data_IF_129100968872
#
_entry.id   IF_129100968872
#
_cell.length_a   1.000
_cell.length_b   1.000
_cell.length_c   1.000
_cell.angle_alpha   90.00
_cell.angle_beta   90.00
_cell.angle_gamma   90.00
#
_symmetry.space_group_name_H-M   'P 1'
#
loop_
_entity.id
_entity.type
_entity.pdbx_description
1 polymer ?
#
# COMPACT_ATOMS: atom_id res chain seq x y z
N UNK A 1 19.17 -53.41 33.37
CA UNK A 1 18.21 -52.07 32.94
C UNK A 1 18.21 -51.69 31.64
N UNK A 2 19.41 -52.43 30.57
CA UNK A 2 20.37 -52.19 29.44
C UNK A 2 18.85 -52.49 28.38
N UNK A 3 17.50 -53.55 28.96
CA UNK A 3 17.05 -53.80 27.45
C UNK A 3 15.88 -52.86 27.61
N UNK A 4 15.39 -52.11 28.91
CA UNK A 4 14.28 -51.29 27.98
C UNK A 4 14.55 -49.96 27.67
N UNK A 5 16.22 -49.65 27.28
CA UNK A 5 16.34 -48.72 26.37
C UNK A 5 16.38 -49.25 24.77
N UNK A 6 16.76 -50.68 24.31
CA UNK A 6 16.40 -51.26 23.39
C UNK A 6 14.80 -51.13 22.92
N UNK A 7 14.02 -51.55 23.89
CA UNK A 7 12.69 -51.40 23.59
C UNK A 7 12.14 -49.91 22.68
N UNK A 8 12.83 -49.10 23.77
CA UNK A 8 12.03 -47.39 23.23
C UNK A 8 12.71 -47.32 21.54
N UNK A 9 13.81 -47.46 21.61
CA UNK A 9 14.43 -47.03 19.86
C UNK A 9 14.18 -47.84 19.41
N UNK A 10 13.09 -48.89 18.88
CA UNK A 10 11.89 -49.71 18.32
C UNK A 10 10.74 -48.93 18.15
N UNK A 11 10.49 -47.92 18.13
CA UNK A 11 8.78 -47.20 18.50
C UNK A 11 9.35 -46.17 17.40
N UNK A 12 10.35 -45.80 16.75
CA UNK A 12 9.98 -45.04 15.45
C UNK A 12 9.23 -45.50 14.35
N UNK A 13 7.57 -45.59 14.37
CA UNK A 13 6.83 -45.84 13.42
C UNK A 13 7.01 -44.62 12.75
N UNK A 14 7.62 -44.79 11.30
CA UNK A 14 7.84 -43.78 10.13
C UNK A 14 6.51 -43.20 9.99
N UNK A 15 6.43 -42.28 9.10
CA UNK A 15 5.37 -41.75 8.51
C UNK A 15 5.20 -42.07 7.37
N UNK A 16 3.91 -42.66 6.68
CA UNK A 16 3.66 -43.42 5.17
C UNK A 16 3.36 -41.98 4.19
N UNK A 17 4.23 -42.90 3.19
CA UNK A 17 4.20 -41.66 1.90
C UNK A 17 2.41 -41.18 2.08
N UNK A 18 1.39 -41.89 1.90
CA UNK A 18 0.38 -42.00 1.90
C UNK A 18 0.02 -40.74 2.53
N UNK A 19 0.02 -40.85 3.98
CA UNK A 19 0.05 -39.64 4.78
C UNK A 19 0.22 -38.34 4.19
N UNK A 20 1.78 -38.77 3.97
CA UNK A 20 2.10 -36.89 3.24
C UNK A 20 1.72 -36.92 1.96
N UNK A 21 1.23 -37.58 1.19
CA UNK A 21 0.80 -37.21 -0.20
C UNK A 21 -0.71 -36.81 -0.05
N UNK A 22 -1.99 -37.60 0.82
CA UNK A 22 -3.06 -36.54 1.03
C UNK A 22 -3.04 -35.81 1.93
N UNK A 23 -1.55 -35.05 2.76
CA UNK A 23 -1.60 -33.42 3.35
C UNK A 23 -1.44 -33.03 1.91
N UNK A 24 -0.45 -33.02 0.98
CA UNK A 24 -0.11 -32.08 0.01
C UNK A 24 -0.71 -32.03 -1.21
N UNK A 25 -1.84 -32.66 -0.98
CA UNK A 25 -3.38 -32.44 -1.42
C UNK A 25 -4.21 -31.38 -1.62
N UNK A 26 -4.27 -31.34 0.13
CA UNK A 26 -5.45 -30.56 0.85
C UNK A 26 -4.83 -29.16 0.80
N UNK A 27 -3.60 -29.37 0.78
CA UNK A 27 -2.62 -27.73 0.67
C UNK A 27 -2.65 -27.39 -0.61
N UNK A 28 -2.56 -28.05 -1.62
CA UNK A 28 -2.80 -27.46 -2.91
C UNK A 28 -4.48 -27.19 -3.25
N UNK A 29 -5.27 -27.68 -2.64
CA UNK A 29 -6.75 -27.37 -2.62
C UNK A 29 -7.05 -25.75 -2.13
N UNK A 30 -6.14 -25.69 -1.02
CA UNK A 30 -6.39 -24.50 0.18
C UNK A 30 -5.60 -23.87 -0.98
N UNK A 31 -4.37 -23.80 -1.24
CA UNK A 31 -3.60 -22.75 -1.97
C UNK A 31 -4.29 -21.81 -3.49
N UNK A 32 -4.60 -23.33 -3.92
CA UNK A 32 -5.67 -22.65 -5.62
C UNK A 32 -6.70 -21.89 -5.23
N UNK A 33 -7.14 -21.77 -4.34
CA UNK A 33 -8.63 -20.95 -3.82
C UNK A 33 -7.86 -19.36 -3.05
N UNK A 34 -6.89 -19.57 -2.46
CA UNK A 34 -6.18 -18.36 -1.18
C UNK A 34 -5.48 -17.59 -2.45
N UNK A 35 -4.63 -18.36 -3.48
CA UNK A 35 -4.04 -17.07 -3.90
C UNK A 35 -4.66 -16.10 -5.09
N UNK A 36 -5.23 -16.73 -5.90
CA UNK A 36 -6.44 -15.46 -6.49
C UNK A 36 -7.58 -14.16 -5.47
N UNK A 37 -7.55 -14.64 -4.46
CA UNK A 37 -7.77 -14.06 -2.92
C UNK A 37 -7.22 -13.12 -2.61
N UNK A 38 -6.15 -13.09 -2.28
CA UNK A 38 -4.91 -12.37 -1.86
C UNK A 38 -4.48 -11.11 -2.99
N UNK A 39 -4.53 -11.46 -3.93
CA UNK A 39 -3.65 -10.63 -5.02
C UNK A 39 -5.11 -9.52 -5.50
N UNK A 40 -6.32 -9.53 -5.06
CA UNK A 40 -6.98 -8.34 -5.50
C UNK A 40 -7.29 -7.66 -4.11
N UNK A 41 -6.94 -8.11 -3.11
CA UNK A 41 -6.78 -7.08 -1.60
C UNK A 41 -5.72 -6.25 -1.90
N UNK A 42 -4.37 -6.59 -2.42
CA UNK A 42 -2.87 -5.90 -2.61
C UNK A 42 -3.67 -5.05 -3.65
N UNK A 43 -4.37 -4.68 -4.83
CA UNK A 43 -4.45 -3.88 -6.05
C UNK A 43 -5.37 -3.60 -5.02
N UNK A 44 -6.36 -3.51 -3.92
CA UNK A 44 -7.14 -2.35 -3.43
C UNK A 44 -6.67 -1.24 -2.68
N UNK A 45 -5.69 -2.55 -1.54
CA UNK A 45 -5.02 -2.00 -0.47
C UNK A 45 -3.94 -0.49 -1.51
N UNK A 46 -3.16 -1.06 -2.12
CA UNK A 46 -2.41 0.13 -3.44
C UNK A 46 -3.36 1.24 -3.61
N UNK A 47 -4.57 0.65 -4.37
CA UNK A 47 -5.23 1.74 -4.68
C UNK A 47 -5.94 2.84 -4.16
N UNK A 48 -6.12 2.55 -2.77
CA UNK A 48 -6.58 3.35 -1.96
C UNK A 48 -5.61 4.13 -1.20
N UNK A 49 -4.46 3.53 -0.67
CA UNK A 49 -3.24 4.25 -0.13
C UNK A 49 -3.24 5.31 -1.07
N UNK A 50 -2.43 4.77 -2.52
CA UNK A 50 -2.66 6.44 -3.37
C UNK A 50 -3.45 7.31 -3.54
N UNK A 51 -5.05 6.78 -3.45
CA UNK A 51 -6.14 8.21 -3.62
C UNK A 51 -5.71 8.21 -2.03
N UNK A 52 -5.76 8.20 -1.02
CA UNK A 52 -5.66 8.99 -0.07
C UNK A 52 -4.43 9.65 -0.14
N UNK A 53 -3.24 9.23 -0.38
CA UNK A 53 -2.26 10.24 -0.98
C UNK A 53 -2.45 11.57 -1.74
N UNK A 54 -2.91 10.81 -2.84
CA UNK A 54 -3.78 12.56 -3.60
C UNK A 54 -4.40 13.50 -2.90
N UNK A 55 -5.39 12.56 -2.15
CA UNK A 55 -6.24 13.94 -1.56
C UNK A 55 -5.39 14.45 0.02
N UNK A 56 -4.26 13.79 0.38
CA UNK A 56 -3.60 14.87 1.09
C UNK A 56 -2.84 15.93 0.48
N UNK A 57 -2.16 15.54 -0.83
CA UNK A 57 -1.42 16.25 -1.84
C UNK A 57 -2.60 18.07 -2.34
N UNK A 58 -3.42 17.09 -2.63
CA UNK A 58 -4.75 18.60 -3.18
C UNK A 58 -5.14 19.01 -1.72
N UNK A 59 -5.48 18.34 -0.44
CA UNK A 59 -5.44 19.54 0.72
C UNK A 59 -3.94 20.46 1.09
N UNK A 60 -3.16 19.78 1.16
CA UNK A 60 -1.97 20.87 0.87
C UNK A 60 -2.20 21.59 0.08
N UNK A 61 -1.99 21.82 -1.11
CA UNK A 61 -2.12 22.32 -2.15
C UNK A 61 -3.28 23.63 -2.12
N UNK A 62 -4.42 22.90 -1.44
CA UNK A 62 -5.53 24.16 -0.62
C UNK A 62 -5.15 24.65 -0.30
N UNK A 63 -4.33 24.91 1.16
CA UNK A 63 -3.89 25.21 2.10
C UNK A 63 -2.89 26.16 1.86
N UNK A 64 -1.75 25.98 0.86
CA UNK A 64 -0.91 26.80 -0.03
C UNK A 64 -1.84 27.79 -0.70
N UNK A 65 -2.98 27.38 -1.45
CA UNK A 65 -3.93 28.46 -2.34
C UNK A 65 -4.30 29.41 -1.54
N UNK A 66 -5.12 29.08 -0.68
CA UNK A 66 -5.44 30.14 0.89
C UNK A 66 -4.62 31.12 0.74
N UNK A 67 -3.45 30.66 1.16
CA UNK A 67 -2.36 31.94 2.02
C UNK A 67 -1.77 32.55 0.97
N UNK A 68 -1.46 32.39 -0.27
CA UNK A 68 -1.18 33.14 -1.69
C UNK A 68 -2.31 33.16 -2.72
N UNK A 69 -3.58 33.52 -2.42
CA UNK A 69 -4.72 33.71 -3.38
C UNK A 69 -4.65 35.32 -3.24
N UNK A 70 -3.49 35.68 -2.44
CA UNK A 70 -3.54 37.83 -2.56
C UNK A 70 -2.44 37.76 -3.62
N UNK A 71 -1.49 37.46 -4.13
CA UNK A 71 -0.60 37.51 -5.01
C UNK A 71 -0.46 37.39 -6.49
N UNK A 72 -1.27 36.30 -6.96
CA UNK A 72 -1.42 35.92 -8.34
C UNK A 72 -2.23 34.51 -8.21
N UNK A 73 -3.22 34.45 -9.33
CA UNK A 73 -4.18 33.47 -9.26
C UNK A 73 -3.41 31.97 -9.69
N UNK A 74 -3.19 31.16 -8.65
CA UNK A 74 -2.23 30.29 -8.91
C UNK A 74 -3.13 28.86 -9.75
N UNK A 75 -2.93 28.78 -10.98
CA UNK A 75 -3.55 27.72 -11.70
C UNK A 75 -2.95 26.02 -11.33
N UNK A 76 -1.61 25.94 -11.00
CA UNK A 76 -0.56 24.74 -10.93
C UNK A 76 0.26 25.25 -10.06
N UNK A 77 0.56 24.27 -8.38
CA UNK A 77 1.45 24.41 -7.52
C UNK A 77 1.83 22.54 -8.13
N UNK A 78 3.34 22.66 -7.86
CA UNK A 78 3.90 21.32 -7.96
C UNK A 78 4.10 20.77 -6.36
N UNK A 79 4.14 19.50 -6.11
CA UNK A 79 4.74 18.98 -5.32
C UNK A 79 5.81 19.74 -4.28
N UNK A 80 6.70 19.55 -4.62
CA UNK A 80 7.57 20.30 -4.59
C UNK A 80 7.94 21.67 -3.77
N UNK A 81 6.97 22.55 -4.31
CA UNK A 81 6.47 23.90 -3.58
C UNK A 81 5.77 23.47 -2.47
N UNK A 82 5.13 22.67 -2.30
CA UNK A 82 4.23 22.18 -1.42
C UNK A 82 5.17 21.54 -0.12
N UNK A 83 6.37 20.47 -0.27
CA UNK A 83 6.89 20.30 -0.02
C UNK A 83 8.54 21.43 0.27
N UNK A 84 8.32 21.85 -0.11
CA UNK A 84 9.37 23.40 0.31
C UNK A 84 9.08 24.29 1.35
N UNK A 85 7.67 24.38 0.94
CA UNK A 85 7.48 25.34 1.55
C UNK A 85 6.16 24.87 2.90
N UNK A 86 6.51 23.84 3.35
CA UNK A 86 6.36 22.90 4.80
C UNK A 86 4.55 22.53 4.89
N UNK A 87 3.92 22.87 3.36
CA UNK A 87 2.73 22.36 3.71
C UNK A 87 2.42 20.14 3.31
N UNK A 88 3.54 19.77 3.16
CA UNK A 88 3.44 18.52 2.73
C UNK A 88 5.07 17.89 2.97
N UNK A 89 5.41 16.41 4.03
CA UNK A 89 5.67 16.26 4.48
C UNK A 89 6.48 15.17 3.22
N UNK A 90 7.85 14.69 3.44
CA UNK A 90 8.31 13.93 2.62
C UNK A 90 8.59 11.86 3.67
N UNK A 91 7.78 10.94 2.85
CA UNK A 91 7.57 9.88 3.76
C UNK A 91 8.83 8.87 3.06
N UNK A 92 9.70 8.57 4.23
CA UNK A 92 10.82 7.44 3.58
C UNK A 92 11.93 8.67 2.53
N UNK A 93 11.85 9.77 2.64
CA UNK A 93 12.63 10.31 1.66
C UNK A 93 12.52 10.26 0.39
N UNK A 94 11.29 9.50 0.40
CA UNK A 94 10.44 9.53 -1.09
C UNK A 94 9.19 10.41 -1.19
N UNK A 95 9.31 11.65 -1.97
CA UNK A 95 8.18 12.44 -2.19
C UNK A 95 7.10 11.80 -3.48
N UNK A 96 6.33 11.90 -3.47
CA UNK A 96 5.19 12.15 -4.35
C UNK A 96 5.68 13.01 -5.69
N UNK A 97 5.83 12.49 -7.26
CA UNK A 97 5.97 13.79 -8.23
C UNK A 97 5.04 14.00 -9.21
N UNK A 98 4.89 15.31 -9.48
CA UNK A 98 3.83 16.10 -9.61
C UNK A 98 3.68 16.96 -9.68
N UNK A 99 2.16 17.50 -9.91
CA UNK A 99 1.50 18.86 -9.47
C UNK A 99 0.10 18.67 -9.65
N UNK A 100 -0.30 19.73 -8.64
CA UNK A 100 -1.84 19.69 -8.48
C UNK A 100 -2.22 20.86 -9.13
N UNK A 101 -3.48 20.66 -10.50
CA UNK A 101 -3.73 21.60 -11.15
C UNK A 101 -4.89 22.35 -10.12
N UNK A 102 -5.06 24.02 -10.18
CA UNK A 102 -6.19 24.45 -9.48
C UNK A 102 -7.41 25.18 -10.67
N UNK A 103 -8.32 24.28 -10.90
CA UNK A 103 -9.38 25.16 -11.66
C UNK A 103 -10.62 25.34 -10.94
N UNK A 104 -11.73 25.69 -11.54
CA UNK A 104 -13.45 25.92 -11.05
C UNK A 104 -13.08 27.33 -10.66
N UNK A 105 -14.71 27.98 -9.95
CA UNK A 105 -14.14 29.29 -9.97
C UNK A 105 -13.86 29.56 -8.42
N UNK A 106 -13.51 31.02 -8.37
CA UNK A 106 -12.99 31.33 -6.77
C UNK A 106 -13.97 31.58 -6.08
N UNK A 107 -14.96 30.67 -6.10
CA UNK A 107 -15.77 30.61 -4.82
C UNK A 107 -15.96 29.10 -4.74
N UNK A 108 -15.60 28.10 -5.63
CA UNK A 108 -15.47 26.93 -5.94
C UNK A 108 -14.12 26.20 -6.27
N UNK A 109 -12.77 26.39 -5.80
CA UNK A 109 -12.06 25.86 -6.60
C UNK A 109 -11.96 24.38 -6.39
N UNK A 110 -11.15 23.63 -7.94
CA UNK A 110 -10.95 22.67 -7.41
C UNK A 110 -10.08 21.93 -7.69
N UNK A 111 -9.20 21.25 -6.86
CA UNK A 111 -7.81 20.69 -6.93
C UNK A 111 -7.80 18.98 -7.55
N UNK A 112 -6.96 19.06 -8.85
CA UNK A 112 -6.58 17.51 -8.77
C UNK A 112 -5.33 17.56 -9.30
N UNK A 113 -4.56 16.25 -8.16
CA UNK A 113 -3.32 16.02 -8.30
C UNK A 113 -3.04 15.07 -9.89
N UNK A 114 -1.87 15.38 -10.46
CA UNK A 114 -1.30 15.25 -11.75
C UNK A 114 -0.47 14.94 -11.47
N UNK A 115 0.62 13.05 -11.23
CA UNK A 115 1.78 12.75 -10.85
C UNK A 115 1.94 11.75 -10.83
N UNK A 116 2.92 11.29 -10.17
CA UNK A 116 4.09 9.72 -10.78
C UNK A 116 3.75 9.34 -9.40
N UNK A 117 3.42 8.05 -9.12
CA UNK A 117 4.21 7.42 -7.53
C UNK A 117 5.89 7.14 -7.86
#
# INVERSE_FOLDING_TARGET
>A
MRNKIRQLMKKEEGFTLVELLAVIVILGIIVAIAIPSIGGIINRAETGANEAEYALIEDAARLYHIQYEGETALTTVSVDDLSTNGYLDSRDGTKPTGSVNIGGTPTNPTYTYTGRE
#
